data_IF_048689095087
#
_entry.id   IF_048689095087
#
_cell.length_a   1.000
_cell.length_b   1.000
_cell.length_c   1.000
_cell.angle_alpha   90.00
_cell.angle_beta   90.00
_cell.angle_gamma   90.00
#
_symmetry.space_group_name_H-M   'P 1'
#
loop_
_entity.id
_entity.type
_entity.pdbx_description
1 polymer ?
#
# COMPACT_ATOMS: atom_id res chain seq x y z
N UNK A 1 -26.56 3.45 -13.70
CA UNK A 1 -25.46 2.79 -12.47
C UNK A 1 -24.91 1.93 -12.80
N UNK A 2 -24.79 1.06 -13.79
CA UNK A 2 -23.45 0.15 -14.69
C UNK A 2 -22.20 1.10 -14.36
N UNK A 3 -22.10 2.51 -15.08
CA UNK A 3 -21.16 3.00 -15.36
C UNK A 3 -20.79 4.01 -14.45
N UNK A 4 -21.24 4.21 -13.07
CA UNK A 4 -20.68 4.65 -11.48
C UNK A 4 -20.64 3.66 -10.95
N UNK A 5 -20.28 2.31 -11.45
CA UNK A 5 -19.87 1.09 -10.50
C UNK A 5 -18.56 0.67 -11.15
N UNK A 6 -18.68 0.60 -12.66
CA UNK A 6 -17.21 0.68 -13.35
C UNK A 6 -16.07 1.81 -12.92
N UNK A 7 -16.40 3.58 -12.79
CA UNK A 7 -15.47 3.98 -12.30
C UNK A 7 -15.20 4.41 -11.12
N UNK A 8 -15.87 3.87 -10.07
CA UNK A 8 -15.75 2.85 -9.14
C UNK A 8 -14.60 1.90 -8.38
N UNK A 9 -15.19 1.19 -9.47
CA UNK A 9 -13.80 -0.52 -9.86
C UNK A 9 -12.67 -0.10 -10.26
N UNK A 10 -12.80 1.32 -11.08
CA UNK A 10 -11.29 1.79 -11.82
C UNK A 10 -10.78 2.62 -10.34
N UNK A 11 -11.08 3.16 -9.56
CA UNK A 11 -10.88 4.08 -8.83
C UNK A 11 -10.37 3.03 -7.41
N UNK A 12 -10.39 2.21 -7.22
CA UNK A 12 -10.42 1.13 -6.36
C UNK A 12 -9.06 0.23 -6.50
N UNK A 13 -9.17 0.15 -7.96
CA UNK A 13 -7.99 -0.44 -8.42
C UNK A 13 -6.67 0.25 -8.28
N UNK A 14 -5.59 0.35 -7.92
CA UNK A 14 -4.50 1.58 -8.11
C UNK A 14 -4.03 0.93 -9.50
N UNK A 15 -4.55 1.30 -10.44
CA UNK A 15 -4.23 1.43 -12.11
C UNK A 15 -4.47 2.75 -12.76
N UNK A 16 -3.32 3.25 -12.08
CA UNK A 16 -3.38 5.34 -12.66
C UNK A 16 -2.15 5.65 -12.32
N UNK A 17 -1.24 5.38 -13.53
CA UNK A 17 0.51 5.87 -13.18
C UNK A 17 1.29 5.93 -12.19
N UNK A 18 0.67 6.09 -11.18
CA UNK A 18 1.38 5.34 -9.70
C UNK A 18 1.29 4.01 -9.45
N UNK A 19 2.22 2.98 -9.27
CA UNK A 19 2.63 1.67 -8.62
C UNK A 19 3.12 2.57 -7.43
N UNK A 20 2.21 2.87 -6.32
CA UNK A 20 3.04 2.67 -4.81
C UNK A 20 4.19 2.03 -4.53
N UNK A 21 4.97 2.63 -3.89
CA UNK A 21 6.64 2.04 -3.52
C UNK A 21 6.13 0.58 -2.75
N UNK A 22 7.38 -0.19 -3.54
CA UNK A 22 7.25 -1.66 -2.71
C UNK A 22 6.70 -1.73 -1.22
N UNK A 23 5.87 -1.72 -0.68
CA UNK A 23 5.48 -1.71 0.61
C UNK A 23 6.01 -3.37 1.14
N UNK A 24 6.30 -4.27 0.56
CA UNK A 24 6.60 -5.50 0.87
C UNK A 24 8.36 -5.60 1.34
N UNK A 25 8.87 -5.13 0.15
CA UNK A 25 10.68 -4.86 0.59
C UNK A 25 10.96 -3.59 1.24
N UNK A 26 10.15 -2.69 1.48
CA UNK A 26 10.18 -2.03 2.31
C UNK A 26 9.97 -2.27 3.94
N UNK A 27 8.73 -2.76 4.31
CA UNK A 27 8.43 -3.33 5.88
C UNK A 27 9.60 -4.75 6.16
N UNK A 28 9.35 -4.99 4.99
CA UNK A 28 10.91 -5.53 5.41
C UNK A 28 12.00 -5.35 6.13
N UNK A 29 12.67 -4.25 5.16
CA UNK A 29 13.84 -3.56 5.37
C UNK A 29 14.08 -3.10 6.53
N UNK A 30 12.73 -2.08 6.57
CA UNK A 30 12.14 -1.34 7.82
C UNK A 30 12.50 -2.17 9.21
N UNK A 31 11.90 -3.31 9.05
CA UNK A 31 12.42 -4.27 10.77
C UNK A 31 13.35 -4.88 10.75
N UNK A 32 13.86 -5.33 9.82
CA UNK A 32 15.33 -5.60 9.63
C UNK A 32 16.20 -4.90 10.55
N UNK A 33 16.38 -3.28 9.79
CA UNK A 33 17.76 -2.41 10.10
C UNK A 33 16.88 -1.70 11.57
N UNK A 34 15.63 -1.79 11.87
CA UNK A 34 15.15 -1.34 13.15
C UNK A 34 15.41 -2.15 14.38
N UNK A 35 15.35 -3.42 14.08
CA UNK A 35 16.63 -4.82 14.65
C UNK A 35 17.83 -4.50 14.68
N UNK A 36 18.29 -4.53 13.82
CA UNK A 36 19.62 -4.66 13.52
C UNK A 36 20.83 -3.59 14.14
N UNK A 37 19.85 -2.29 14.08
CA UNK A 37 20.84 -1.03 14.33
C UNK A 37 20.43 -0.33 15.87
N UNK A 38 19.21 -0.69 16.34
CA UNK A 38 19.14 -0.13 17.82
C UNK A 38 18.03 1.36 17.96
N UNK A 39 18.26 1.98 16.48
CA UNK A 39 17.93 2.84 16.50
C UNK A 39 16.66 3.53 16.29
N UNK A 40 16.00 2.63 16.57
CA UNK A 40 14.10 2.75 16.56
C UNK A 40 13.60 2.63 15.02
N UNK A 41 12.39 2.45 14.92
CA UNK A 41 11.54 2.78 13.47
C UNK A 41 11.89 3.85 12.83
N UNK A 42 12.01 5.22 13.34
CA UNK A 42 12.54 5.92 12.38
C UNK A 42 13.58 6.12 11.51
N UNK A 43 14.74 5.66 12.34
CA UNK A 43 16.12 5.63 11.90
C UNK A 43 15.92 4.50 10.63
N UNK A 44 15.35 3.53 10.24
CA UNK A 44 14.89 2.19 9.65
C UNK A 44 14.29 2.83 8.45
N UNK A 45 12.80 3.54 8.76
CA UNK A 45 11.97 3.99 7.55
C UNK A 45 12.20 4.79 6.82
N UNK A 46 13.86 5.61 7.10
CA UNK A 46 14.21 6.59 6.64
C UNK A 46 15.47 5.56 5.00
N UNK A 47 15.87 4.41 5.84
CA UNK A 47 16.68 3.73 4.96
C UNK A 47 15.77 2.61 3.82
N UNK A 48 14.55 2.49 4.39
CA UNK A 48 13.53 1.42 3.41
C UNK A 48 12.78 2.37 2.71
N UNK A 49 12.33 3.46 2.83
CA UNK A 49 12.10 4.18 2.02
C UNK A 49 12.11 3.93 0.24
N UNK A 50 13.72 4.58 0.24
CA UNK A 50 14.12 5.16 -0.65
C UNK A 50 14.64 3.39 -1.64
N UNK A 51 15.20 2.88 -0.45
CA UNK A 51 15.60 0.96 -1.08
C UNK A 51 14.21 0.56 -1.48
N UNK A 52 12.83 0.59 -0.52
CA UNK A 52 11.82 0.17 -1.85
C UNK A 52 11.35 0.62 -2.89
N UNK A 53 11.58 2.12 -3.01
CA UNK A 53 11.18 3.03 -4.47
C UNK A 53 12.52 2.31 -4.90
N UNK A 54 13.36 2.21 -5.04
CA UNK A 54 14.40 1.53 -6.17
C UNK A 54 13.68 0.18 -6.38
N UNK A 55 13.77 -1.06 -5.65
CA UNK A 55 13.03 -2.18 -5.61
C UNK A 55 12.04 -2.02 -6.39
N UNK A 56 10.90 -0.91 -6.27
CA UNK A 56 9.53 -1.06 -7.17
C UNK A 56 10.15 -0.70 -8.62
N UNK A 57 10.81 0.29 -8.46
CA UNK A 57 11.54 0.80 -10.26
C UNK A 57 11.71 -0.90 -10.72
N UNK A 58 13.04 -1.58 -9.97
CA UNK A 58 13.50 -3.21 -10.90
C UNK A 58 12.19 -4.27 -11.20
N UNK A 59 10.94 -4.23 -10.23
CA UNK A 59 10.08 -4.20 -10.17
C UNK A 59 8.68 -4.58 -11.76
N UNK A 60 8.91 -3.11 -11.67
CA UNK A 60 8.03 -2.17 -12.98
C UNK A 60 9.51 -3.23 -14.48
N UNK A 61 10.67 -3.33 -14.14
CA UNK A 61 11.26 -3.83 -15.51
C UNK A 61 11.08 -5.26 -15.46
N UNK A 62 11.28 -6.23 -14.33
CA UNK A 62 10.19 -7.49 -14.14
C UNK A 62 8.91 -7.59 -14.91
N UNK A 63 8.11 -6.44 -14.91
CA UNK A 63 6.72 -6.69 -15.32
C UNK A 63 6.83 -6.76 -16.94
N UNK A 64 7.78 -5.82 -17.45
CA UNK A 64 8.19 -5.66 -18.78
C UNK A 64 8.75 -7.06 -19.25
N UNK A 65 9.82 -7.67 -18.50
CA UNK A 65 10.22 -8.65 -19.06
C UNK A 65 9.15 -9.83 -18.99
N UNK A 66 8.30 -10.39 -18.10
CA UNK A 66 7.01 -11.04 -18.07
C UNK A 66 6.01 -10.69 -18.85
N UNK A 67 5.78 -9.76 -19.38
CA UNK A 67 5.15 -9.71 -20.82
C UNK A 67 5.64 -10.32 -21.79
N UNK A 68 7.32 -10.62 -22.01
CA UNK A 68 7.51 -11.47 -22.57
C UNK A 68 7.26 -12.87 -23.05
N UNK A 69 7.22 -13.26 -21.44
CA UNK A 69 6.52 -14.76 -21.02
C UNK A 69 5.08 -14.78 -21.73
N UNK A 70 4.58 -13.80 -21.80
CA UNK A 70 3.34 -13.81 -21.70
C UNK A 70 2.97 -13.86 -23.25
N UNK A 71 3.50 -13.50 -24.01
CA UNK A 71 3.94 -13.59 -25.80
C UNK A 71 4.44 -14.99 -26.06
N UNK A 72 5.71 -15.74 -25.21
CA UNK A 72 5.42 -16.63 -25.46
C UNK A 72 4.58 -17.73 -25.20
N UNK A 73 3.87 -17.97 -24.20
CA UNK A 73 2.92 -18.58 -23.74
C UNK A 73 1.77 -18.34 -24.96
N UNK A 74 1.67 -17.40 -25.56
CA UNK A 74 0.76 -17.18 -26.41
C UNK A 74 1.39 -18.07 -27.72
N UNK A 75 2.25 -18.40 -28.28
CA UNK A 75 2.85 -19.06 -29.30
C UNK A 75 2.83 -20.88 -28.75
N UNK A 76 3.08 -21.00 -27.42
CA UNK A 76 3.12 -22.50 -26.60
C UNK A 76 1.39 -22.92 -26.97
N UNK A 77 0.12 -21.93 -26.99
CA UNK A 77 -0.95 -22.53 -26.85
C UNK A 77 -1.51 -22.29 -28.27
N UNK A 78 -0.75 -21.34 -29.23
CA UNK A 78 -0.94 -22.34 -30.75
C UNK A 78 -0.69 -23.09 -31.08
N UNK A 79 0.33 -23.98 -30.23
CA UNK A 79 1.14 -25.49 -30.76
C UNK A 79 0.11 -26.17 -29.54
N UNK A 80 -0.37 -26.26 -29.00
CA UNK A 80 -1.33 -26.98 -28.61
C UNK A 80 -0.52 -27.57 -27.15
N UNK A 81 0.51 -27.00 -26.75
CA UNK A 81 1.43 -27.68 -25.91
C UNK A 81 1.13 -26.85 -24.33
N UNK A 82 0.05 -27.78 -23.95
CA UNK A 82 -0.23 -27.19 -22.10
C UNK A 82 0.51 -27.00 -21.41
N UNK A 83 1.29 -28.14 -21.21
CA UNK A 83 2.87 -27.71 -20.49
C UNK A 83 3.43 -26.72 -20.45
N UNK A 84 3.52 -26.69 -21.80
CA UNK A 84 5.17 -25.51 -21.89
C UNK A 84 4.17 -23.62 -21.85
N UNK A 85 2.71 -24.09 -22.19
CA UNK A 85 1.56 -22.90 -21.31
C UNK A 85 2.27 -22.47 -19.83
N UNK A 86 1.65 -24.02 -19.08
CA UNK A 86 1.51 -23.66 -17.48
C UNK A 86 2.89 -23.33 -17.07
N UNK A 87 4.03 -23.75 -17.85
CA UNK A 87 5.57 -23.45 -16.97
C UNK A 87 6.06 -22.23 -17.58
N UNK A 88 5.90 -21.41 -18.74
CA UNK A 88 5.78 -20.21 -19.09
C UNK A 88 4.81 -18.94 -18.47
N UNK A 89 3.80 -19.63 -18.18
CA UNK A 89 2.73 -18.88 -17.24
C UNK A 89 3.69 -18.75 -15.52
N UNK A 90 3.58 -20.20 -15.26
CA UNK A 90 3.56 -20.02 -13.84
C UNK A 90 5.29 -20.12 -12.79
N UNK A 91 6.27 -20.42 -13.67
CA UNK A 91 7.25 -20.79 -13.51
C UNK A 91 8.44 -19.53 -13.64
N UNK A 92 8.38 -18.72 -14.63
CA UNK A 92 9.08 -17.94 -15.49
C UNK A 92 8.78 -16.64 -15.01
N UNK A 93 7.37 -16.32 -14.50
CA UNK A 93 6.95 -14.97 -13.78
C UNK A 93 7.23 -14.99 -12.00
N UNK A 94 6.74 -16.22 -11.78
CA UNK A 94 7.28 -16.54 -10.13
C UNK A 94 8.73 -16.73 -9.71
N UNK A 95 9.33 -16.98 -10.86
CA UNK A 95 10.78 -16.96 -10.31
C UNK A 95 11.29 -15.44 -10.35
N UNK A 96 11.13 -14.79 -11.50
CA UNK A 96 11.42 -13.59 -11.81
C UNK A 96 10.87 -12.34 -10.26
N UNK A 97 9.66 -13.11 -10.38
CA UNK A 97 9.10 -11.71 -8.94
C UNK A 97 9.89 -12.29 -7.85
N UNK A 98 9.66 -13.96 -7.22
CA UNK A 98 10.66 -14.14 -6.69
C UNK A 98 12.58 -13.78 -6.39
N UNK A 99 12.97 -13.46 -7.76
CA UNK A 99 14.18 -12.80 -7.72
C UNK A 99 14.27 -11.20 -7.55
N UNK A 100 12.97 -10.57 -7.88
CA UNK A 100 12.95 -9.22 -7.96
C UNK A 100 12.92 -8.37 -6.36
N UNK A 101 11.90 -9.63 -5.65
CA UNK A 101 11.77 -9.44 -3.71
C UNK A 101 13.25 -9.68 -3.27
N UNK A 102 14.02 -10.71 -3.33
CA UNK A 102 14.94 -11.43 -3.04
C UNK A 102 16.31 -10.63 -3.31
N UNK A 103 16.67 -10.06 -4.37
CA UNK A 103 17.71 -9.55 -4.44
C UNK A 103 17.96 -8.45 -3.74
N UNK A 104 16.99 -7.70 -4.03
CA UNK A 104 17.51 -6.03 -2.87
C UNK A 104 17.60 -5.99 -1.43
N UNK A 105 16.52 -7.05 -1.12
CA UNK A 105 16.67 -7.75 0.36
C UNK A 105 17.97 -8.20 0.61
N UNK A 106 17.56 -9.04 -0.15
CA UNK A 106 19.81 -10.20 0.51
C UNK A 106 20.89 -9.04 0.50
N UNK A 107 20.76 -8.02 -0.77
CA UNK A 107 21.99 -7.30 -1.14
C UNK A 107 21.62 -5.90 0.06
N UNK A 108 20.62 -5.94 0.46
CA UNK A 108 20.47 -4.44 1.26
C UNK A 108 20.90 -4.99 2.92
N UNK A 109 21.20 -6.67 3.09
CA UNK A 109 20.87 -7.00 4.47
C UNK A 109 22.53 -7.62 4.30
N UNK A 110 23.47 -8.45 3.48
CA UNK A 110 24.37 -8.68 3.22
C UNK A 110 25.27 -7.46 3.13
N UNK A 111 24.79 -6.11 2.78
CA UNK A 111 25.76 -4.82 3.00
C UNK A 111 26.03 -4.61 3.99
N UNK A 112 25.25 -5.20 5.11
CA UNK A 112 25.18 -4.42 6.09
C UNK A 112 24.27 -3.14 6.38
N UNK A 113 24.70 -2.46 7.95
CA UNK A 113 24.18 -1.47 8.34
C UNK A 113 24.80 -0.21 7.86
N UNK A 114 26.46 -0.68 7.92
CA UNK A 114 27.58 0.45 7.58
C UNK A 114 27.04 0.67 6.08
N UNK A 115 27.21 0.06 5.06
CA UNK A 115 27.02 0.19 3.99
C UNK A 115 25.77 1.28 3.33
N UNK A 116 24.86 0.90 4.08
CA UNK A 116 23.91 1.58 3.80
C UNK A 116 23.82 2.80 4.84
N UNK A 117 24.16 2.24 5.92
CA UNK A 117 24.32 4.10 6.53
C UNK A 117 25.37 5.13 5.81
N UNK A 118 26.47 4.70 5.09
CA UNK A 118 27.22 5.45 4.02
C UNK A 118 26.28 5.94 3.20
N UNK A 119 25.52 5.10 2.12
CA UNK A 119 24.98 5.41 1.41
C UNK A 119 23.75 6.02 1.64
N UNK A 120 22.82 6.44 3.25
CA UNK A 120 21.98 7.53 3.51
C UNK A 120 22.82 8.74 3.71
N UNK A 121 24.52 8.65 3.93
CA UNK A 121 25.01 10.01 4.23
C UNK A 121 25.44 10.82 2.78
N UNK A 122 25.61 9.87 1.60
CA UNK A 122 25.16 10.27 0.49
C UNK A 122 24.09 10.81 0.15
N UNK A 123 22.85 10.67 0.82
CA UNK A 123 21.63 11.14 0.50
C UNK A 123 21.88 12.56 0.82
N UNK A 124 21.50 13.90 0.32
CA UNK A 124 21.61 15.05 0.71
C UNK A 124 20.11 15.10 1.68
N UNK A 125 20.29 15.87 2.82
CA UNK A 125 19.41 15.82 3.86
C UNK A 125 17.94 16.74 3.69
N UNK A 126 18.62 17.59 2.31
CA UNK A 126 17.24 18.07 2.07
C UNK A 126 16.28 17.39 1.29
N UNK A 127 16.77 16.20 0.79
CA UNK A 127 15.38 14.71 -0.15
C UNK A 127 15.20 14.05 1.51
N UNK A 128 15.87 13.55 2.19
CA UNK A 128 15.61 12.95 3.36
C UNK A 128 14.64 13.61 3.99
N UNK A 129 15.01 14.59 4.46
CA UNK A 129 13.67 15.71 5.19
C UNK A 129 12.52 15.89 4.13
N UNK A 130 12.45 16.12 2.90
CA UNK A 130 11.45 16.02 2.23
C UNK A 130 10.47 14.60 2.55
N UNK A 131 11.32 13.56 2.14
CA UNK A 131 10.37 12.45 1.76
C UNK A 131 10.02 11.78 3.62
N UNK A 132 10.52 12.63 4.65
CA UNK A 132 10.13 12.11 5.97
C UNK A 132 8.70 12.99 5.88
N UNK A 133 8.51 14.24 5.57
CA UNK A 133 7.66 15.08 5.94
C UNK A 133 6.37 14.20 4.89
N UNK A 134 7.17 14.26 3.71
CA UNK A 134 5.73 13.57 2.67
C UNK A 134 5.25 12.09 3.10
N UNK A 135 6.09 11.45 4.09
CA UNK A 135 5.22 10.02 4.61
C UNK A 135 4.52 10.49 5.80
N UNK A 136 4.64 11.14 6.64
CA UNK A 136 4.05 11.80 7.71
C UNK A 136 2.67 12.54 7.21
N UNK A 137 2.50 13.03 5.97
CA UNK A 137 1.35 13.45 5.26
C UNK A 137 0.56 11.98 5.00
N UNK A 138 1.05 11.39 4.12
CA UNK A 138 0.45 10.13 3.54
C UNK A 138 -0.56 9.56 4.31
N UNK A 139 -0.69 9.24 5.48
CA UNK A 139 -1.65 8.64 6.25
C UNK A 139 -2.88 9.71 5.97
N UNK A 140 -2.77 10.79 6.28
CA UNK A 140 -3.74 11.90 6.29
C UNK A 140 -4.79 12.10 4.86
N UNK A 141 -3.35 12.14 3.54
CA UNK A 141 -4.19 11.57 2.33
C UNK A 141 -4.82 10.67 2.15
N UNK A 142 -5.03 9.29 2.84
CA UNK A 142 -5.43 8.06 2.93
C UNK A 142 -6.68 8.42 3.19
N UNK A 143 -7.20 9.30 4.41
CA UNK A 143 -7.92 9.34 5.00
C UNK A 143 -8.89 9.86 4.12
N UNK A 144 -8.44 11.34 4.27
CA UNK A 144 -9.47 11.98 3.29
C UNK A 144 -9.96 11.36 1.73
N UNK A 145 -9.38 10.67 0.91
CA UNK A 145 -9.62 9.63 -0.07
C UNK A 145 -11.23 8.60 0.40
N UNK A 146 -10.74 7.99 1.98
CA UNK A 146 -11.90 7.55 2.23
C UNK A 146 -12.81 7.74 2.80
N UNK A 147 -12.79 8.99 3.46
CA UNK A 147 -13.63 10.39 3.43
C UNK A 147 -14.26 10.83 2.79
N UNK A 148 -13.79 11.20 1.23
CA UNK A 148 -13.91 11.58 0.28
C UNK A 148 -15.08 10.67 -0.20
N UNK A 149 -15.05 9.66 0.02
CA UNK A 149 -15.77 8.55 -1.06
C UNK A 149 -16.67 7.82 -0.18
N UNK A 150 -16.87 8.44 0.85
CA UNK A 150 -17.94 7.72 2.04
C UNK A 150 -19.02 8.77 2.30
N UNK A 151 -18.21 10.19 2.55
CA UNK A 151 -18.91 11.28 2.98
C UNK A 151 -19.70 11.82 1.77
N UNK A 152 -20.93 11.62 2.58
CA UNK A 152 -22.92 12.35 1.83
C UNK A 152 -22.86 14.23 3.42
N UNK A 153 -23.39 14.68 2.49
CA UNK A 153 -23.99 15.94 3.02
C UNK A 153 -24.89 15.43 4.81
N UNK A 154 -25.31 14.40 4.34
CA UNK A 154 -25.98 13.94 5.76
C UNK A 154 -24.81 13.00 6.98
N UNK A 155 -24.07 12.76 6.25
CA UNK A 155 -23.12 11.91 7.23
C UNK A 155 -22.05 13.23 7.82
N UNK A 156 -21.91 14.46 7.37
CA UNK A 156 -20.84 15.40 7.83
C UNK A 156 -21.08 15.76 9.51
N UNK A 157 -22.07 15.99 10.34
CA UNK A 157 -21.79 15.65 11.49
C UNK A 157 -21.36 14.66 12.34
N UNK A 158 -21.67 13.59 12.09
CA UNK A 158 -21.31 12.64 12.65
C UNK A 158 -19.85 12.33 12.31
N UNK A 159 -19.06 12.60 11.39
CA UNK A 159 -17.33 12.97 11.07
C UNK A 159 -17.13 13.97 12.09
N UNK A 160 -17.49 14.94 12.46
CA UNK A 160 -17.59 15.95 12.92
C UNK A 160 -17.21 15.58 14.75
N UNK A 161 -18.13 14.74 15.14
CA UNK A 161 -18.81 14.42 16.05
C UNK A 161 -17.29 13.18 17.04
N UNK A 162 -17.12 12.46 15.60
CA UNK A 162 -16.24 11.38 15.88
C UNK A 162 -15.03 12.06 16.29
N UNK A 163 -14.17 13.39 14.85
CA UNK A 163 -13.37 13.78 15.41
C UNK A 163 -13.13 14.64 16.97
N UNK A 164 -13.89 15.09 17.33
CA UNK A 164 -13.82 15.88 18.54
C UNK A 164 -14.05 14.26 19.87
N UNK A 165 -14.85 13.73 19.76
CA UNK A 165 -14.73 12.22 20.88
C UNK A 165 -13.45 11.55 20.72
N UNK A 166 -12.33 11.72 19.22
CA UNK A 166 -11.28 11.48 19.30
C UNK A 166 -10.44 12.03 19.90
N UNK A 167 -9.94 13.18 19.35
CA UNK A 167 -9.60 14.58 19.49
C UNK A 167 -9.70 14.78 21.40
N UNK A 168 -10.64 14.88 22.13
CA UNK A 168 -10.77 14.92 23.74
C UNK A 168 -10.13 13.84 24.33
N UNK A 169 -10.86 12.80 24.22
CA UNK A 169 -11.41 11.86 24.73
C UNK A 169 -9.88 10.49 25.07
N UNK A 170 -9.27 10.94 24.29
CA UNK A 170 -7.55 10.36 24.54
C UNK A 170 -8.01 8.56 24.21
N UNK A 171 -9.09 8.19 23.88
CA UNK A 171 -9.48 6.96 23.99
C UNK A 171 -8.56 6.26 22.69
N UNK A 172 -8.61 4.94 23.14
CA UNK A 172 -7.98 3.98 21.93
C UNK A 172 -9.25 4.02 20.51
N UNK A 173 -8.22 3.87 19.46
CA UNK A 173 -9.30 4.07 18.39
C UNK A 173 -10.56 2.67 18.17
N UNK A 174 -10.38 1.34 18.80
CA UNK A 174 -10.85 0.41 18.81
C UNK A 174 -12.38 0.73 19.59
N UNK A 175 -12.03 1.40 20.70
CA UNK A 175 -13.34 1.88 21.63
C UNK A 175 -13.69 2.92 20.77
N UNK A 176 -13.69 3.97 20.59
CA UNK A 176 -14.63 5.19 19.53
C UNK A 176 -15.16 4.14 18.29
N UNK A 177 -14.16 3.35 17.61
CA UNK A 177 -15.08 2.53 16.59
C UNK A 177 -16.13 1.63 17.05
N UNK A 178 -16.17 0.98 18.57
CA UNK A 178 -17.13 0.26 18.83
C UNK A 178 -18.31 0.66 19.13
N UNK A 179 -18.10 2.06 19.51
CA UNK A 179 -19.44 3.26 19.95
C UNK A 179 -19.72 3.92 18.50
N UNK A 180 -18.95 3.85 17.53
CA UNK A 180 -20.08 3.82 16.21
C UNK A 180 -20.26 3.43 15.80
N UNK A 181 -20.36 1.85 15.94
CA UNK A 181 -21.36 0.56 15.44
C UNK A 181 -22.25 0.87 16.00
N UNK A 182 -22.22 0.78 16.85
CA UNK A 182 -23.30 0.89 18.24
C UNK A 182 -24.48 1.93 18.06
N UNK A 183 -23.99 3.13 17.64
CA UNK A 183 -24.49 4.51 17.49
C UNK A 183 -25.18 4.26 16.13
N UNK A 184 -24.44 3.62 15.08
CA UNK A 184 -24.55 3.01 13.63
C UNK A 184 -25.95 2.73 13.11
N UNK A 185 -25.91 1.21 14.06
CA UNK A 185 -27.54 0.20 14.49
C UNK A 185 -28.31 1.07 15.01
N UNK A 186 -27.96 2.16 16.42
CA UNK A 186 -29.42 2.73 16.73
C UNK A 186 -29.86 3.36 15.19
N UNK A 187 -29.15 3.95 14.60
CA UNK A 187 -29.88 5.21 13.66
C UNK A 187 -30.31 4.19 12.41
N UNK A 188 -30.07 2.91 12.55
CA UNK A 188 -30.29 2.37 10.85
C UNK A 188 -31.79 1.76 11.50
N UNK A 189 -31.81 1.26 12.78
CA UNK A 189 -33.35 0.74 13.12
C UNK A 189 -33.83 1.92 13.15
N UNK A 190 -33.90 3.56 13.22
CA UNK A 190 -35.10 4.56 13.34
C UNK A 190 -35.21 4.74 11.95
N UNK A 191 -34.18 4.88 10.92
CA UNK A 191 -34.19 5.07 9.34
C UNK A 191 -35.42 4.00 8.61
N UNK A 192 -35.27 2.72 9.33
CA UNK A 192 -35.85 2.07 8.93
C UNK A 192 -37.34 1.68 9.47
N UNK A 193 -37.63 2.19 10.46
CA UNK A 193 -39.09 2.40 10.64
C UNK A 193 -39.85 3.72 10.24
N UNK A 194 -38.99 4.85 9.98
CA UNK A 194 -39.70 5.78 9.12
C UNK A 194 -39.90 5.42 7.57
N UNK A 195 -39.89 4.22 6.67
CA UNK A 195 -40.04 3.85 5.84
C UNK A 195 -40.90 2.72 5.62
N UNK A 196 -41.83 2.70 6.76
CA UNK A 196 -42.38 1.74 6.75
C UNK A 196 -44.15 2.50 7.29
N UNK A 197 -44.07 3.53 7.23
CA UNK A 197 -45.17 5.12 6.91
C UNK A 197 -45.44 5.81 6.01
N UNK A 198 -44.01 5.56 4.84
CA UNK A 198 -44.88 5.96 3.21
C UNK A 198 -44.63 5.17 2.66
#
# INVERSE_FOLDING_TARGET
MALRWSLFSSATSPSGAAHPPDIVTGSVLATAFSIMSGRGPEAALTIAIPVSMLAQTLGILVRVVNARFGHLADRYAAQGNTRMVGLMHLAGPTLLYFLNGFLPVFFAILLGSSAVSWFLEAIPPVITNGLIVASKILPALGFALLISMMLSSKLMPYLGLGFLIAAYTKLDIIAIALFAVVLAFIISQFLNLNQQES
#
